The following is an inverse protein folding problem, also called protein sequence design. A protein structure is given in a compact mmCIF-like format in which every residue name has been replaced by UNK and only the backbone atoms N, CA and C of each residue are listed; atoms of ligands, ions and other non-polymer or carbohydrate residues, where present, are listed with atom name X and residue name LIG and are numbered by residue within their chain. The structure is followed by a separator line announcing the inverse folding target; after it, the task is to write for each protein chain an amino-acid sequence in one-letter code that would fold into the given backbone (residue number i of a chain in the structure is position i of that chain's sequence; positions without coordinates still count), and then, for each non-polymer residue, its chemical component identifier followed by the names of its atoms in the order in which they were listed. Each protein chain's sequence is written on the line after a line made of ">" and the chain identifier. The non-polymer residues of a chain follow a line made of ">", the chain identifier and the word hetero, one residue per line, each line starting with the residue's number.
data_IF_472291587486
#
_entry.id   IF_472291587486
#
_cell.length_a   1.000
_cell.length_b   1.000
_cell.length_c   1.000
_cell.angle_alpha   90.00
_cell.angle_beta   90.00
_cell.angle_gamma   90.00
#
_symmetry.space_group_name_H-M   'P 1'
#
loop_
_entity.id
_entity.type
_entity.pdbx_description
1 polymer ?
#
# COMPACT_ATOMS: atom_id res chain seq x y z
N UNK A 1 13.85 31.00 5.54
CA UNK A 1 13.61 29.49 5.76
C UNK A 1 12.48 29.00 4.87
N UNK A 2 10.99 29.87 4.47
CA UNK A 2 10.07 29.95 3.97
C UNK A 2 10.47 30.25 2.36
N UNK A 3 11.48 30.64 1.96
CA UNK A 3 11.65 30.70 0.48
C UNK A 3 12.83 29.44 0.12
N UNK A 4 13.32 29.10 1.05
CA UNK A 4 14.52 27.46 1.09
C UNK A 4 13.59 26.21 0.65
N UNK A 5 12.83 26.65 1.62
CA UNK A 5 11.47 25.19 1.35
C UNK A 5 10.57 25.30 0.55
N UNK A 6 10.20 26.42 -0.38
CA UNK A 6 9.68 26.07 -1.55
C UNK A 6 10.42 25.78 -2.66
N UNK A 7 11.64 26.64 -2.75
CA UNK A 7 12.57 26.03 -3.72
C UNK A 7 13.37 24.82 -3.61
N UNK A 8 12.95 23.81 -2.38
CA UNK A 8 13.63 22.85 -2.20
C UNK A 8 12.65 22.41 -3.05
N UNK A 9 11.29 22.44 -2.59
CA UNK A 9 10.02 21.85 -3.15
C UNK A 9 10.06 21.78 -4.82
N UNK A 10 10.24 23.18 -5.50
CA UNK A 10 10.13 23.25 -7.02
C UNK A 10 11.82 22.17 -7.13
N UNK A 11 12.59 22.04 -6.62
CA UNK A 11 13.73 21.44 -7.02
C UNK A 11 13.44 19.91 -7.01
N UNK A 12 12.66 19.25 -5.97
CA UNK A 12 12.26 17.51 -6.11
C UNK A 12 11.26 17.24 -6.84
N UNK A 13 10.11 18.48 -7.12
CA UNK A 13 9.10 18.48 -8.03
C UNK A 13 9.91 18.07 -9.55
N UNK A 14 11.07 19.10 -9.74
CA UNK A 14 11.45 18.97 -11.32
C UNK A 14 12.10 18.30 -11.47
N UNK A 15 13.06 17.14 -10.18
CA UNK A 15 13.43 16.18 -10.19
C UNK A 15 12.64 14.83 -10.71
N UNK A 16 12.02 14.88 -9.74
CA UNK A 16 10.99 13.99 -10.33
C UNK A 16 9.85 13.87 -11.45
N UNK A 17 9.63 14.91 -11.83
CA UNK A 17 9.18 15.20 -13.23
C UNK A 17 10.65 14.73 -14.57
N UNK A 18 11.01 14.96 -14.25
CA UNK A 18 12.64 14.98 -15.24
C UNK A 18 12.83 13.41 -15.32
N UNK A 19 13.05 12.75 -13.99
CA UNK A 19 13.03 11.18 -14.07
C UNK A 19 12.22 10.36 -14.43
N UNK A 20 10.75 10.74 -14.39
CA UNK A 20 9.43 10.11 -15.12
C UNK A 20 9.74 10.74 -16.10
N UNK A 21 9.82 11.54 -16.92
CA UNK A 21 10.18 11.59 -18.36
C UNK A 21 11.65 10.86 -18.97
N UNK A 22 12.13 10.75 -18.19
CA UNK A 22 13.67 10.17 -18.90
C UNK A 22 13.69 8.93 -18.89
N UNK A 23 12.91 7.90 -17.58
CA UNK A 23 12.20 6.47 -17.44
C UNK A 23 11.39 6.54 -18.70
N UNK A 24 10.07 7.02 -18.86
CA UNK A 24 9.35 6.81 -19.87
C UNK A 24 9.49 6.60 -21.15
N UNK A 25 10.79 7.41 -21.69
CA UNK A 25 12.13 7.79 -22.96
C UNK A 25 12.56 6.46 -23.14
N UNK A 26 13.40 6.33 -22.43
CA UNK A 26 14.24 5.79 -22.50
C UNK A 26 14.45 3.98 -21.90
N UNK A 27 13.56 3.68 -20.88
CA UNK A 27 13.34 2.24 -20.46
C UNK A 27 13.49 1.56 -22.18
N UNK A 28 14.09 0.71 -22.10
CA UNK A 28 14.04 -0.45 -23.05
C UNK A 28 13.10 -2.32 -22.58
N UNK A 29 13.07 -2.99 -23.21
CA UNK A 29 13.17 -4.52 -22.87
C UNK A 29 13.85 -4.68 -21.80
N UNK A 30 14.47 -4.52 -21.49
CA UNK A 30 15.57 -5.28 -20.43
C UNK A 30 15.31 -4.34 -19.04
N UNK A 31 14.99 -3.44 -18.93
CA UNK A 31 14.50 -2.80 -18.05
C UNK A 31 12.94 -3.15 -17.53
N UNK A 32 12.13 -2.78 -18.77
CA UNK A 32 10.62 -3.61 -18.58
C UNK A 32 10.64 -4.82 -17.91
N UNK A 33 11.11 -6.02 -18.48
CA UNK A 33 11.33 -7.01 -18.21
C UNK A 33 11.86 -7.31 -16.33
N UNK A 34 12.59 -6.24 -15.69
CA UNK A 34 12.61 -6.00 -14.43
C UNK A 34 11.81 -5.66 -13.43
N UNK A 35 10.40 -5.11 -14.51
CA UNK A 35 9.14 -4.82 -13.67
C UNK A 35 8.23 -5.47 -13.22
N UNK A 36 7.01 -5.30 -12.62
CA UNK A 36 5.81 -6.25 -12.60
C UNK A 36 5.14 -6.47 -13.52
N UNK A 37 5.02 -5.35 -14.40
CA UNK A 37 4.73 -5.56 -15.97
C UNK A 37 4.62 -6.60 -16.36
N UNK A 38 6.10 -7.23 -16.26
CA UNK A 38 6.43 -8.63 -16.80
C UNK A 38 5.12 -9.55 -16.15
N UNK A 39 5.03 -9.81 -15.19
CA UNK A 39 3.91 -10.86 -14.76
C UNK A 39 2.55 -10.65 -14.85
N UNK A 40 1.89 -9.17 -14.96
CA UNK A 40 0.54 -8.99 -15.59
C UNK A 40 0.60 -9.45 -17.28
N UNK A 41 1.33 -8.73 -17.78
CA UNK A 41 1.12 -8.83 -19.61
C UNK A 41 1.49 -10.89 -19.59
N UNK A 42 2.45 -11.09 -18.46
CA UNK A 42 2.21 -12.83 -18.69
C UNK A 42 1.05 -13.67 -18.41
N UNK A 43 0.04 -12.99 -17.34
CA UNK A 43 -1.08 -13.83 -17.46
C UNK A 43 -1.87 -13.18 -18.00
N UNK A 44 -1.99 -12.23 -18.51
CA UNK A 44 -2.98 -11.84 -19.95
C UNK A 44 -2.83 -12.43 -21.42
N UNK A 45 -1.20 -12.76 -21.94
CA UNK A 45 -1.17 -13.79 -22.17
C UNK A 45 -1.47 -15.19 -22.64
N UNK A 46 -1.42 -15.84 -21.23
CA UNK A 46 -1.78 -17.33 -20.93
C UNK A 46 -3.66 -17.23 -21.18
N UNK A 47 -4.16 -15.91 -20.58
CA UNK A 47 -5.60 -16.13 -20.80
C UNK A 47 -5.92 -16.05 -22.21
N UNK A 48 -5.19 -15.23 -23.12
CA UNK A 48 -5.52 -14.92 -24.76
C UNK A 48 -5.07 -16.09 -25.02
N UNK A 49 -3.89 -16.94 -24.98
CA UNK A 49 -3.38 -18.15 -25.70
C UNK A 49 -4.46 -19.31 -25.36
N UNK A 50 -5.48 -19.51 -24.35
CA UNK A 50 -6.40 -20.55 -24.23
C UNK A 50 -5.56 -21.25 -23.04
N UNK A 51 -4.74 -21.14 -22.94
CA UNK A 51 -4.48 -22.06 -21.44
C UNK A 51 -4.80 -21.18 -19.92
N UNK A 52 -5.90 -20.76 -20.06
CA UNK A 52 -6.21 -19.94 -18.72
C UNK A 52 -6.50 -20.89 -17.46
N UNK A 53 -7.08 -22.31 -17.98
CA UNK A 53 -6.81 -22.89 -16.36
C UNK A 53 -5.34 -23.15 -16.06
N UNK A 54 -4.62 -22.83 -16.59
CA UNK A 54 -2.43 -23.66 -16.35
C UNK A 54 -2.57 -21.76 -15.53
N UNK A 55 -3.04 -20.83 -15.22
CA UNK A 55 -2.44 -19.18 -15.13
C UNK A 55 -1.62 -19.82 -13.85
N UNK A 56 -2.29 -20.26 -12.94
CA UNK A 56 -1.36 -20.58 -11.77
C UNK A 56 -0.39 -21.83 -11.84
N UNK A 57 -0.36 -22.24 -12.72
CA UNK A 57 1.23 -23.59 -12.88
C UNK A 57 2.40 -22.84 -13.54
N UNK A 58 3.50 -22.97 -12.75
CA UNK A 58 4.81 -22.50 -13.18
C UNK A 58 5.46 -22.52 -13.97
N UNK A 59 4.94 -23.50 -14.68
CA UNK A 59 6.13 -24.19 -15.97
C UNK A 59 5.24 -23.20 -17.15
N UNK A 60 4.12 -23.21 -17.37
CA UNK A 60 3.01 -22.60 -17.92
C UNK A 60 3.71 -20.30 -17.76
N UNK A 61 3.30 -20.12 -16.60
CA UNK A 61 4.18 -18.37 -16.44
C UNK A 61 5.59 -18.89 -17.19
N UNK A 62 6.40 -20.05 -17.20
CA UNK A 62 8.10 -19.99 -17.41
C UNK A 62 7.87 -19.59 -19.24
N UNK A 63 7.23 -20.51 -19.33
CA UNK A 63 7.16 -20.50 -21.37
C UNK A 63 6.55 -19.21 -21.73
N UNK A 64 5.39 -18.48 -21.32
CA UNK A 64 5.03 -17.69 -21.85
C UNK A 64 6.33 -16.16 -21.26
N UNK A 65 6.68 -16.74 -20.46
CA UNK A 65 7.58 -15.39 -20.00
C UNK A 65 8.79 -15.70 -20.96
N UNK A 66 9.64 -16.54 -21.65
CA UNK A 66 10.40 -16.43 -21.88
C UNK A 66 10.20 -16.56 -23.40
N UNK A 67 8.71 -16.68 -23.82
CA UNK A 67 8.40 -16.63 -25.44
C UNK A 67 8.61 -14.61 -25.43
N UNK A 68 7.99 -14.22 -24.62
CA UNK A 68 7.74 -12.39 -24.63
C UNK A 68 9.03 -12.04 -24.00
N UNK A 69 10.02 -12.04 -23.07
CA UNK A 69 11.52 -11.59 -22.66
C UNK A 69 12.41 -12.76 -22.86
N UNK A 70 12.35 -12.97 -24.51
CA UNK A 70 13.60 -14.00 -24.86
C UNK A 70 15.04 -13.71 -23.77
N UNK A 71 15.37 -12.71 -23.60
CA UNK A 71 16.57 -12.64 -23.01
C UNK A 71 16.96 -12.33 -21.31
N UNK A 72 15.28 -12.88 -21.11
CA UNK A 72 15.48 -12.63 -19.42
C UNK A 72 15.25 -13.96 -18.80
N UNK A 73 16.20 -14.70 -17.48
CA UNK A 73 16.08 -15.43 -17.23
C UNK A 73 15.42 -15.89 -15.99
N UNK A 74 15.05 -14.47 -15.26
CA UNK A 74 14.14 -14.32 -13.72
C UNK A 74 12.66 -14.18 -13.83
N UNK A 75 11.82 -15.16 -13.42
CA UNK A 75 11.05 -15.52 -13.35
C UNK A 75 9.75 -14.51 -12.45
N UNK A 76 8.90 -13.55 -13.04
CA UNK A 76 8.29 -12.83 -11.80
C UNK A 76 7.10 -13.59 -12.18
N UNK A 77 6.76 -14.55 -11.02
CA UNK A 77 5.13 -15.17 -11.16
C UNK A 77 3.96 -14.41 -11.40
N UNK A 78 2.92 -14.39 -11.76
CA UNK A 78 1.48 -13.96 -11.70
C UNK A 78 0.67 -14.02 -10.61
N UNK A 79 0.90 -13.61 -9.45
CA UNK A 79 0.22 -13.87 -8.04
C UNK A 79 -1.02 -12.88 -7.73
N UNK A 80 -1.71 -12.75 -8.68
CA UNK A 80 -2.95 -12.28 -8.79
C UNK A 80 -4.25 -13.05 -8.83
N UNK A 81 -5.06 -12.23 -8.89
CA UNK A 81 -7.03 -13.07 -9.09
C UNK A 81 -6.81 -12.73 -10.74
N UNK A 82 -7.53 -13.48 -11.41
CA UNK A 82 -7.55 -13.24 -12.73
C UNK A 82 -8.48 -12.13 -13.19
N UNK A 83 -8.89 -11.33 -12.47
CA UNK A 83 -9.14 -10.37 -12.84
C UNK A 83 -8.11 -9.15 -13.36
N UNK A 84 -7.13 -9.32 -12.73
CA UNK A 84 -6.21 -8.56 -13.12
C UNK A 84 -4.98 -8.87 -14.53
N UNK A 85 -4.73 -9.77 -14.43
CA UNK A 85 -4.84 -10.44 -15.97
C UNK A 85 -6.09 -9.60 -17.07
N UNK A 86 -7.25 -9.72 -16.58
CA UNK A 86 -8.04 -9.57 -17.71
C UNK A 86 -7.62 -8.12 -17.93
N UNK A 87 -7.38 -7.10 -16.83
CA UNK A 87 -7.44 -5.65 -17.42
C UNK A 87 -6.37 -5.40 -18.44
N UNK A 88 -5.35 -6.35 -18.12
CA UNK A 88 -3.74 -6.48 -19.06
C UNK A 88 -3.89 -7.29 -20.10
N UNK A 89 -4.93 -7.29 -20.68
CA UNK A 89 -5.23 -7.87 -21.76
C UNK A 89 -5.35 -6.76 -23.12
N UNK A 90 -5.94 -5.37 -22.97
CA UNK A 90 -5.88 -4.51 -23.43
C UNK A 90 -4.17 -4.06 -24.12
N UNK A 91 -3.68 -4.28 -23.01
CA UNK A 91 -2.22 -3.82 -23.18
C UNK A 91 -1.01 -4.48 -23.88
N UNK A 92 -1.58 -6.05 -23.98
CA UNK A 92 -1.25 -7.25 -24.38
C UNK A 92 -1.36 -7.24 -26.21
N UNK A 93 -1.86 -6.54 -26.40
CA UNK A 93 -1.76 -6.04 -28.30
C UNK A 93 -0.96 -5.47 -28.99
N UNK A 94 -0.23 -4.45 -27.76
CA UNK A 94 0.69 -3.65 -28.41
C UNK A 94 2.04 -4.47 -28.15
N UNK A 95 3.01 -3.90 -28.60
CA UNK A 95 4.48 -4.39 -28.78
C UNK A 95 4.24 -4.12 -26.84
N UNK A 96 5.47 -4.73 -26.54
CA UNK A 96 5.96 -4.85 -25.43
C UNK A 96 6.34 -3.20 -24.59
N UNK A 97 7.09 -2.41 -24.82
CA UNK A 97 7.35 -1.47 -24.88
C UNK A 97 6.39 -0.36 -25.31
N UNK A 98 5.30 -0.41 -26.08
CA UNK A 98 4.26 0.35 -26.34
C UNK A 98 3.34 0.03 -24.93
N UNK A 99 2.97 -1.04 -24.86
CA UNK A 99 1.87 -1.71 -23.93
C UNK A 99 2.17 -1.10 -21.98
N UNK A 100 3.86 -0.95 -22.25
CA UNK A 100 4.56 -0.59 -20.63
C UNK A 100 4.09 1.13 -21.19
N UNK A 101 4.41 1.58 -22.03
CA UNK A 101 4.12 2.88 -21.63
C UNK A 101 3.20 3.72 -22.28
N UNK A 102 1.75 3.04 -22.68
CA UNK A 102 0.29 3.31 -22.21
C UNK A 102 0.08 3.24 -20.78
N UNK A 103 0.38 1.70 -19.98
CA UNK A 103 0.26 1.91 -18.99
C UNK A 103 0.48 2.60 -17.97
N UNK A 104 2.36 3.23 -18.28
CA UNK A 104 3.23 4.21 -17.46
C UNK A 104 2.15 5.18 -17.30
N UNK A 105 1.70 5.82 -18.72
CA UNK A 105 1.01 6.95 -18.87
C UNK A 105 -0.43 6.92 -17.89
N UNK A 106 -1.05 5.69 -17.54
CA UNK A 106 -2.53 5.67 -16.91
C UNK A 106 -2.05 5.59 -15.43
N UNK A 107 -0.99 5.00 -14.97
CA UNK A 107 -0.48 5.13 -13.98
C UNK A 107 -0.44 6.94 -13.23
N UNK A 108 0.08 7.43 -14.08
CA UNK A 108 0.70 8.91 -13.96
C UNK A 108 -0.80 9.15 -14.12
N UNK A 109 -2.20 9.07 -14.81
CA UNK A 109 -3.52 10.19 -14.63
C UNK A 109 -3.95 9.16 -13.57
N UNK A 110 -3.87 7.55 -12.94
CA UNK A 110 -4.35 7.50 -11.44
C UNK A 110 -3.60 8.45 -10.64
N UNK A 111 -2.70 8.48 -10.41
CA UNK A 111 -1.64 9.40 -9.58
C UNK A 111 -2.49 10.82 -9.37
N UNK A 112 -3.18 11.44 -10.27
CA UNK A 112 -3.93 12.78 -10.43
C UNK A 112 -5.30 12.14 -10.28
N UNK A 113 -6.09 11.34 -9.91
CA UNK A 113 -6.82 10.88 -9.52
C UNK A 113 -6.93 11.12 -7.63
N UNK A 114 -5.76 10.25 -7.24
CA UNK A 114 -5.58 9.86 -5.74
C UNK A 114 -5.90 11.50 -5.39
N UNK A 115 -4.83 12.45 -6.27
CA UNK A 115 -4.78 13.75 -5.90
C UNK A 115 -6.02 14.40 -5.67
N UNK A 116 -7.04 14.15 -6.19
CA UNK A 116 -8.42 14.53 -6.26
C UNK A 116 -9.64 14.01 -5.05
N UNK A 117 -8.90 12.27 -4.77
CA UNK A 117 -9.37 11.98 -4.05
C UNK A 117 -9.07 12.38 -2.32
N UNK A 118 -7.55 12.82 -2.23
CA UNK A 118 -7.00 12.88 -0.78
C UNK A 118 -8.12 14.50 -0.71
N UNK A 119 -8.03 15.16 -1.63
CA UNK A 119 -8.26 16.28 -1.43
C UNK A 119 -10.02 16.31 -1.03
N UNK A 120 -10.58 15.40 -1.40
CA UNK A 120 -12.28 15.19 -1.28
C UNK A 120 -12.10 14.75 0.44
N UNK A 121 -11.40 13.76 0.66
CA UNK A 121 -11.22 13.15 1.70
C UNK A 121 -10.54 13.77 2.93
N UNK A 122 -9.77 14.67 2.73
CA UNK A 122 -9.21 15.39 3.96
C UNK A 122 -9.48 16.85 3.97
N UNK A 123 -9.88 17.24 2.67
CA UNK A 123 -10.53 18.47 2.60
C UNK A 123 -9.73 19.47 2.30
N UNK A 124 -8.73 18.96 1.56
CA UNK A 124 -7.16 20.15 2.07
C UNK A 124 -7.09 20.91 0.20
N UNK A 125 -6.70 21.13 0.16
CA UNK A 125 -6.37 22.08 -1.42
C UNK A 125 -5.04 21.06 -2.63
N UNK A 126 -5.69 20.99 -3.40
CA UNK A 126 -5.45 20.15 -4.35
C UNK A 126 -3.79 20.07 -4.78
N UNK A 127 -3.34 21.58 -4.55
CA UNK A 127 -2.15 21.39 -5.13
C UNK A 127 -1.05 20.86 -3.83
N UNK A 128 -1.70 20.93 -2.57
CA UNK A 128 -0.65 20.43 -1.41
C UNK A 128 -0.72 18.84 -1.23
N UNK A 129 -1.55 18.23 -2.22
CA UNK A 129 -1.71 16.79 -2.36
C UNK A 129 -1.00 16.05 -3.36
N UNK A 130 -0.77 17.07 -4.63
CA UNK A 130 -0.38 17.42 -6.13
C UNK A 130 1.19 16.78 -5.84
N UNK A 131 1.60 17.77 -5.07
CA UNK A 131 3.45 17.77 -4.60
C UNK A 131 3.20 16.78 -3.67
N UNK A 132 2.47 16.56 -3.05
CA UNK A 132 3.30 15.52 -2.45
C UNK A 132 3.25 14.28 -2.87
N UNK A 133 1.75 14.00 -3.65
CA UNK A 133 2.18 12.76 -4.15
C UNK A 133 3.74 12.60 -5.18
N UNK A 134 3.74 13.77 -5.93
CA UNK A 134 4.80 13.69 -7.14
C UNK A 134 6.37 13.44 -6.09
N UNK A 135 6.09 13.84 -4.71
CA UNK A 135 7.77 13.69 -4.21
C UNK A 135 7.50 12.25 -3.59
N UNK A 136 6.54 12.18 -3.38
CA UNK A 136 6.60 10.25 -2.38
C UNK A 136 7.20 9.61 -3.25
N UNK A 137 9.07 8.80 -3.18
CA UNK A 137 9.24 8.32 -3.73
C UNK A 137 8.42 6.63 -4.45
N UNK A 138 8.32 6.05 -3.01
CA UNK A 138 7.25 4.73 -3.11
C UNK A 138 6.31 4.93 -4.35
N UNK A 139 5.47 6.05 -4.28
CA UNK A 139 4.56 6.25 -5.71
C UNK A 139 5.40 6.42 -6.69
N UNK A 140 6.29 7.08 -6.97
CA UNK A 140 6.85 7.32 -8.13
C UNK A 140 7.62 5.66 -8.73
N UNK A 141 8.11 5.16 -7.68
CA UNK A 141 8.77 3.99 -7.67
C UNK A 141 7.43 3.04 -8.73
N UNK A 142 5.82 2.99 -7.71
CA UNK A 142 5.04 1.96 -8.69
C UNK A 142 5.01 2.54 -9.98
N UNK A 143 4.66 3.88 -10.59
CA UNK A 143 4.67 4.42 -12.09
C UNK A 143 5.81 3.84 -12.67
N UNK A 144 6.98 3.50 -11.97
CA UNK A 144 8.19 3.12 -12.65
C UNK A 144 7.76 1.34 -13.03
N UNK A 145 7.83 0.53 -11.86
CA UNK A 145 7.74 -0.47 -11.83
C UNK A 145 6.13 -1.39 -12.01
N UNK A 146 5.31 -0.40 -12.84
CA UNK A 146 4.16 -0.41 -13.71
C UNK A 146 3.44 -1.24 -12.58
N UNK A 147 3.30 -1.16 -11.23
CA UNK A 147 2.46 -1.77 -9.92
C UNK A 147 1.58 -1.43 -10.16
N UNK A 148 0.53 -2.40 -9.09
CA UNK A 148 -1.17 -1.38 -9.37
C UNK A 148 -1.27 -1.05 -7.96
N UNK A 149 -0.65 -0.86 -7.17
CA UNK A 149 -0.77 -0.37 -5.82
C UNK A 149 -1.47 1.01 -5.82
N UNK A 150 -1.32 2.19 -7.06
CA UNK A 150 -2.06 3.37 -7.06
C UNK A 150 -3.90 2.81 -7.53
N UNK A 151 -3.99 1.92 -8.08
CA UNK A 151 -5.04 1.39 -8.40
C UNK A 151 -5.98 1.24 -7.21
N UNK A 152 -5.27 0.22 -6.17
CA UNK A 152 -5.58 -0.45 -5.39
C UNK A 152 -5.44 0.75 -3.75
N UNK A 153 -5.05 1.50 -3.97
CA UNK A 153 -4.97 3.07 -3.46
C UNK A 153 -6.25 3.55 -3.70
N UNK A 154 -6.50 4.04 -4.20
CA UNK A 154 -7.92 4.73 -5.20
C UNK A 154 -9.06 3.88 -4.47
N UNK A 155 -9.15 2.49 -4.67
CA UNK A 155 -10.04 1.59 -4.37
C UNK A 155 -10.51 1.72 -3.16
N UNK A 156 -9.36 1.97 -2.03
CA UNK A 156 -9.59 2.13 -0.48
C UNK A 156 -9.90 3.85 -0.20
N UNK A 157 -9.22 3.99 -1.10
CA UNK A 157 -9.77 5.85 -0.94
C UNK A 157 -11.22 6.45 -1.02
N UNK A 158 -11.97 5.57 -2.03
CA UNK A 158 -13.30 5.47 -2.18
C UNK A 158 -13.85 4.68 -1.14
N UNK A 159 -13.70 3.72 -0.46
CA UNK A 159 -14.05 2.87 0.52
C UNK A 159 -14.21 4.05 1.78
N UNK A 160 -13.15 4.49 1.97
CA UNK A 160 -12.87 5.58 2.77
C UNK A 160 -14.54 7.01 2.40
N UNK A 161 -14.46 7.10 1.75
CA UNK A 161 -15.23 8.26 1.38
C UNK A 161 -16.66 7.38 1.17
N UNK A 162 -16.98 6.52 0.89
CA UNK A 162 -18.15 5.63 1.33
C UNK A 162 -18.16 5.83 2.71
N UNK A 163 -17.43 5.58 3.53
CA UNK A 163 -17.46 5.48 4.86
C UNK A 163 -18.25 6.97 5.56
N UNK A 164 -17.99 7.78 4.73
CA UNK A 164 -17.73 9.06 5.05
C UNK A 164 -19.01 9.71 4.77
N UNK A 165 -19.75 9.12 4.08
CA UNK A 165 -20.94 9.49 3.75
C UNK A 165 -22.31 8.07 4.37
N UNK A 166 -21.86 7.08 5.40
CA UNK A 166 -22.53 6.13 6.01
C UNK A 166 -23.03 4.66 5.06
N UNK A 167 -22.61 4.93 3.43
CA UNK A 167 -22.34 4.02 2.80
C UNK A 167 -21.93 2.63 2.43
N UNK A 168 -21.80 1.94 4.04
CA UNK A 168 -21.29 0.88 4.30
C UNK A 168 -20.91 -0.27 3.30
N UNK A 169 -21.88 -0.48 3.07
CA UNK A 169 -22.72 -1.69 2.49
C UNK A 169 -21.61 -1.78 0.92
N UNK A 170 -21.91 -0.32 0.33
CA UNK A 170 -21.46 -0.22 -0.97
C UNK A 170 -19.87 -0.30 -0.64
N UNK A 171 -19.30 0.22 0.45
CA UNK A 171 -17.70 0.36 0.67
C UNK A 171 -17.37 -1.42 1.20
N UNK A 172 -18.25 -2.16 1.61
CA UNK A 172 -17.85 -3.64 1.26
C UNK A 172 -17.35 -3.77 0.01
N UNK A 173 -18.58 -4.06 -0.79
CA UNK A 173 -18.68 -4.65 -2.24
C UNK A 173 -17.06 -4.10 -2.90
N UNK A 174 -16.80 -2.97 -2.53
CA UNK A 174 -15.70 -2.42 -3.19
C UNK A 174 -14.10 -2.66 -2.34
N UNK A 175 -14.01 -2.98 -1.23
CA UNK A 175 -13.10 -4.14 -0.37
C UNK A 175 -12.67 -4.92 -0.87
N UNK A 176 -13.84 -5.95 -1.53
CA UNK A 176 -13.65 -6.54 -2.46
C UNK A 176 -12.88 -7.07 -3.07
N UNK A 177 -12.36 -5.88 -3.50
CA UNK A 177 -11.37 -6.24 -5.12
C UNK A 177 -9.82 -5.67 -4.57
N UNK A 178 -9.42 -5.28 -3.35
CA UNK A 178 -8.51 -5.17 -2.55
C UNK A 178 -8.17 -6.47 -2.33
N UNK A 179 -8.71 -8.18 -2.57
CA UNK A 179 -8.39 -9.13 -2.04
C UNK A 179 -7.32 -9.97 -3.54
N UNK A 180 -7.86 -8.99 -4.82
CA UNK A 180 -7.00 -9.45 -6.22
C UNK A 180 -5.38 -9.45 -5.22
N UNK A 181 -4.85 -8.82 -3.84
CA UNK A 181 -3.56 -9.07 -3.50
C UNK A 181 -4.15 -9.37 -2.08
N UNK A 182 -3.67 -10.92 -2.20
CA UNK A 182 -3.84 -11.59 -0.95
C UNK A 182 -3.63 -11.06 0.79
N UNK A 183 -2.34 -10.67 0.58
CA UNK A 183 -2.00 -9.79 1.83
C UNK A 183 -2.48 -8.51 2.37
N UNK A 184 -3.52 -7.83 1.15
CA UNK A 184 -3.95 -6.52 1.91
C UNK A 184 -5.86 -6.95 2.57
N UNK A 185 -5.77 -8.53 2.95
CA UNK A 185 -6.72 -8.63 4.14
C UNK A 185 -6.94 -8.06 5.31
N UNK A 186 -5.28 -7.93 5.73
CA UNK A 186 -5.24 -6.75 6.69
C UNK A 186 -5.78 -5.23 6.22
N UNK A 187 -5.87 -4.64 5.63
CA UNK A 187 -6.49 -3.56 5.38
C UNK A 187 -8.22 -3.60 5.45
N UNK A 188 -8.49 -4.79 4.92
CA UNK A 188 -10.08 -5.29 4.91
C UNK A 188 -10.55 -5.32 6.52
N UNK A 189 -9.43 -6.33 6.98
CA UNK A 189 -9.81 -6.18 9.00
C UNK A 189 -10.15 -4.56 9.25
N UNK A 190 -9.04 -3.88 9.54
CA UNK A 190 -8.97 -2.46 9.55
C UNK A 190 -10.11 -1.78 9.03
N UNK A 191 -10.55 -1.77 7.74
CA UNK A 191 -11.87 -0.91 7.47
C UNK A 191 -13.12 -1.54 8.33
N UNK A 192 -12.93 -3.16 8.64
CA UNK A 192 -13.88 -3.97 9.14
C UNK A 192 -13.81 -2.93 10.72
N UNK A 193 -13.08 -2.78 11.24
CA UNK A 193 -12.95 -2.36 12.58
C UNK A 193 -13.40 -1.02 12.42
N UNK A 194 -12.99 0.00 11.58
CA UNK A 194 -13.79 1.44 11.32
C UNK A 194 -14.60 1.29 11.23
N UNK A 195 -15.59 0.64 11.02
CA UNK A 195 -17.36 0.32 9.90
C UNK A 195 -18.04 0.76 11.08
N UNK A 196 -18.94 1.57 11.17
CA UNK A 196 -20.01 1.53 12.37
C UNK A 196 -21.03 0.76 12.09
N UNK A 197 -21.21 0.30 10.90
CA UNK A 197 -22.42 -0.68 10.32
C UNK A 197 -21.81 -2.20 10.08
N UNK A 198 -20.87 -2.71 10.62
CA UNK A 198 -20.01 -4.17 10.31
C UNK A 198 -21.16 -5.26 10.04
N UNK A 199 -22.29 -5.25 10.07
CA UNK A 199 -22.91 -6.44 9.38
C UNK A 199 -23.44 -6.04 7.86
N UNK A 200 -23.41 -4.60 7.51
CA UNK A 200 -23.75 -3.56 6.06
C UNK A 200 -21.85 -4.09 5.55
N UNK A 201 -21.40 -3.78 5.71
CA UNK A 201 -19.89 -3.67 5.36
C UNK A 201 -19.95 -5.31 4.93
N UNK A 202 -20.02 -6.01 5.85
CA UNK A 202 -19.36 -7.81 5.91
C UNK A 202 -20.68 -8.10 4.64
N UNK A 203 -21.85 -8.08 4.76
CA UNK A 203 -22.84 -8.24 3.69
C UNK A 203 -22.15 -7.96 2.30
N UNK A 204 -21.94 -6.48 1.68
CA UNK A 204 -21.01 -5.81 0.63
C UNK A 204 -19.83 -6.84 0.79
N UNK A 205 -19.22 -6.96 1.62
CA UNK A 205 -17.56 -7.58 1.24
C UNK A 205 -17.94 -8.99 0.57
N UNK A 206 -18.55 -9.24 1.25
CA UNK A 206 -19.56 -11.01 1.14
C UNK A 206 -19.81 -11.03 -0.36
N UNK A 207 -20.91 -9.56 -0.93
CA UNK A 207 -21.93 -9.76 -2.23
C UNK A 207 -20.62 -9.71 -3.20
N UNK A 208 -19.79 -8.44 -2.95
CA UNK A 208 -18.60 -8.32 -3.46
C UNK A 208 -17.58 -9.46 -4.18
N UNK A 209 -17.02 -10.50 -2.95
CA UNK A 209 -16.26 -11.77 -3.04
C UNK A 209 -16.77 -12.58 -3.98
N UNK A 210 -18.45 -12.70 -3.44
CA UNK A 210 -19.35 -13.95 -4.26
C UNK A 210 -19.05 -13.90 -6.07
N UNK A 211 -19.03 -12.56 -6.30
CA UNK A 211 -18.92 -11.96 -7.82
C UNK A 211 -17.68 -11.88 -8.52
N UNK A 212 -16.66 -11.90 -7.33
CA UNK A 212 -15.33 -12.25 -7.75
C UNK A 212 -14.64 -13.59 -8.12
N UNK A 213 -14.97 -14.31 -6.81
CA UNK A 213 -15.10 -15.34 -7.16
C UNK A 213 -16.15 -16.29 -8.68
N UNK A 214 -16.94 -16.03 -8.49
CA UNK A 214 -17.52 -15.93 -9.78
C UNK A 214 -17.18 -15.79 -10.80
N UNK A 215 -16.39 -14.96 -11.31
CA UNK A 215 -15.65 -13.93 -12.15
C UNK A 215 -14.39 -14.92 -12.24
N UNK A 216 -13.57 -14.91 -11.26
CA UNK A 216 -12.67 -15.82 -11.11
C UNK A 216 -12.35 -17.47 -12.12
N UNK A 217 -13.80 -18.37 -11.52
CA UNK A 217 -14.03 -19.57 -11.40
C UNK A 217 -14.33 -19.36 -13.22
N UNK A 218 -15.31 -18.66 -13.88
CA UNK A 218 -15.19 -18.33 -15.13
C UNK A 218 -14.19 -18.52 -16.27
N UNK A 219 -13.48 -17.52 -16.15
CA UNK A 219 -11.66 -17.12 -16.39
C UNK A 219 -10.87 -18.46 -16.71
N UNK A 220 -10.49 -19.14 -14.95
CA UNK A 220 -9.39 -20.07 -15.03
C UNK A 220 -10.22 -21.53 -14.93
N UNK A 221 -11.33 -21.74 -14.96
CA UNK A 221 -12.22 -22.98 -14.00
C UNK A 221 -11.47 -23.09 -12.85
N UNK A 222 -12.63 -24.19 -12.40
CA UNK A 222 -12.73 -24.89 -10.79
C UNK A 222 -11.09 -25.35 -10.53
N UNK A 223 -10.55 -26.25 -11.47
CA UNK A 223 -9.24 -26.46 -11.06
C UNK A 223 -8.27 -25.46 -11.19
N UNK A 224 -8.12 -24.59 -11.95
CA UNK A 224 -7.17 -23.35 -11.84
C UNK A 224 -7.28 -22.59 -10.96
N UNK A 225 -8.62 -22.46 -10.26
CA UNK A 225 -8.91 -21.20 -9.24
C UNK A 225 -8.64 -22.32 -7.73
N UNK A 226 -8.31 -23.60 -7.43
CA UNK A 226 -8.34 -24.24 -6.40
C UNK A 226 -6.94 -24.19 -6.36
N UNK A 227 -6.13 -24.20 -7.72
CA UNK A 227 -4.58 -24.49 -7.24
C UNK A 227 -4.00 -22.82 -6.73
N UNK A 228 -4.96 -22.08 -7.01
CA UNK A 228 -4.00 -20.72 -6.35
C UNK A 228 -3.54 -20.35 -5.38
N UNK A 229 -3.53 -21.36 -4.12
CA UNK A 229 -3.60 -21.32 -2.86
C UNK A 229 -2.12 -21.98 -2.56
N UNK A 230 -1.97 -22.86 -3.50
CA UNK A 230 -0.97 -23.72 -3.24
C UNK A 230 0.18 -23.21 -4.15
N UNK A 231 -0.11 -22.13 -5.14
CA UNK A 231 0.55 -21.46 -5.92
C UNK A 231 1.47 -20.68 -5.54
N UNK A 232 0.53 -19.73 -4.66
CA UNK A 232 1.13 -19.03 -3.57
C UNK A 232 1.76 -19.18 -2.88
N UNK A 233 2.19 -20.48 -1.51
CA UNK A 233 2.82 -20.87 -1.27
C UNK A 233 4.04 -20.58 -1.89
N UNK A 234 3.89 -21.72 -3.03
CA UNK A 234 4.88 -22.33 -3.68
C UNK A 234 5.83 -21.48 -4.34
N UNK A 235 5.16 -20.16 -4.58
CA UNK A 235 5.79 -19.06 -5.43
C UNK A 235 6.74 -17.82 -4.23
N UNK A 236 6.10 -18.42 -2.85
CA UNK A 236 6.84 -17.84 -1.45
C UNK A 236 7.74 -17.88 -1.42
N UNK A 237 9.05 -17.72 -2.25
CA UNK A 237 10.50 -17.99 -2.10
C UNK A 237 11.63 -16.94 -2.93
N UNK A 238 12.83 -17.03 -2.68
CA UNK A 238 14.09 -16.25 -3.03
C UNK A 238 14.13 -16.52 -4.55
N UNK A 239 13.73 -17.86 -5.31
CA UNK A 239 13.64 -17.90 -6.44
C UNK A 239 12.63 -17.27 -7.33
N UNK A 240 11.42 -16.83 -6.47
CA UNK A 240 10.77 -16.19 -7.80
C UNK A 240 10.25 -14.68 -6.89
N UNK A 241 11.69 -13.54 -6.01
CA UNK A 241 11.44 -12.52 -5.49
C UNK A 241 10.43 -12.67 -4.08
N UNK A 242 10.21 -13.72 -3.44
CA UNK A 242 9.66 -13.91 -2.08
C UNK A 242 10.79 -13.91 -1.08
N UNK A 243 11.60 -12.81 -1.00
CA UNK A 243 12.83 -13.41 -0.12
C UNK A 243 12.07 -12.32 1.05
N UNK A 244 11.66 -12.93 1.93
CA UNK A 244 10.99 -12.18 3.27
C UNK A 244 11.83 -11.54 4.23
N UNK A 245 13.11 -11.89 4.24
CA UNK A 245 14.03 -11.08 4.83
C UNK A 245 14.27 -9.31 4.09
N UNK A 246 13.97 -9.30 2.67
CA UNK A 246 14.16 -8.26 2.24
C UNK A 246 13.29 -7.08 1.92
N UNK A 247 11.73 -7.57 3.08
CA UNK A 247 10.49 -7.28 2.32
C UNK A 247 10.79 -6.19 4.02
N UNK A 248 10.10 -5.31 4.13
CA UNK A 248 9.61 -4.13 5.10
C UNK A 248 8.68 -4.16 6.40
N UNK A 249 8.29 -5.35 6.23
CA UNK A 249 7.17 -5.99 7.25
C UNK A 249 7.74 -6.86 8.58
N UNK A 250 6.69 -6.83 9.60
CA UNK A 250 7.05 -7.86 10.62
C UNK A 250 7.96 -9.03 10.81
N UNK A 251 6.94 -9.81 9.58
CA UNK A 251 7.29 -10.91 9.18
C UNK A 251 9.09 -10.81 8.75
N UNK A 252 9.58 -9.95 8.25
CA UNK A 252 10.95 -10.24 8.00
C UNK A 252 12.23 -9.81 8.85
N UNK A 253 11.62 -8.94 9.94
CA UNK A 253 12.15 -9.40 11.54
C UNK A 253 11.82 -10.35 12.15
N UNK A 254 10.86 -10.79 12.23
CA UNK A 254 10.70 -12.06 13.08
C UNK A 254 11.86 -13.30 11.64
N UNK A 255 11.48 -13.20 10.85
CA UNK A 255 12.36 -14.00 10.22
C UNK A 255 14.06 -14.13 10.21
N UNK A 256 14.35 -12.60 10.22
CA UNK A 256 15.82 -11.93 10.50
C UNK A 256 16.21 -13.13 12.01
N UNK A 257 15.50 -12.29 13.05
CA UNK A 257 15.98 -13.04 14.52
C UNK A 257 15.90 -14.30 14.81
N UNK A 258 14.97 -15.11 13.95
CA UNK A 258 14.72 -16.56 14.54
C UNK A 258 15.73 -17.11 13.49
N UNK A 259 16.56 -16.27 12.26
CA UNK A 259 17.52 -16.52 11.32
C UNK A 259 17.31 -17.95 10.20
N UNK A 260 15.84 -17.92 10.30
CA UNK A 260 15.38 -18.72 8.71
C UNK A 260 15.22 -20.10 9.44
N UNK A 261 15.29 -20.54 10.85
CA UNK A 261 15.14 -21.30 11.02
C UNK A 261 13.63 -22.29 11.37
N UNK A 262 12.86 -21.18 11.43
CA UNK A 262 11.59 -21.70 11.37
C UNK A 262 10.59 -21.83 10.12
N UNK A 263 9.98 -22.37 9.63
CA UNK A 263 8.70 -22.30 8.54
C UNK A 263 8.42 -21.21 8.26
N UNK A 264 7.99 -20.53 7.14
CA UNK A 264 7.08 -19.45 6.35
C UNK A 264 6.19 -19.36 7.39
N UNK A 265 5.20 -20.75 7.67
CA UNK A 265 4.21 -20.63 8.21
C UNK A 265 4.24 -20.38 9.73
N UNK A 266 4.70 -20.54 10.35
CA UNK A 266 5.09 -20.34 11.90
C UNK A 266 5.25 -18.45 11.76
N UNK A 267 6.48 -18.31 10.90
CA UNK A 267 6.60 -16.64 10.69
C UNK A 267 5.08 -16.45 10.53
N UNK A 268 4.34 -17.02 9.53
CA UNK A 268 3.23 -15.98 9.84
C UNK A 268 1.95 -16.25 10.64
N UNK A 269 2.09 -16.89 11.63
CA UNK A 269 1.63 -17.19 13.20
C UNK A 269 1.58 -16.52 13.65
N UNK A 270 3.09 -16.21 14.02
CA UNK A 270 3.55 -15.43 14.59
C UNK A 270 2.85 -14.39 14.73
N UNK A 271 3.39 -13.47 13.35
CA UNK A 271 2.91 -12.28 12.70
C UNK A 271 1.12 -11.85 13.00
N UNK A 272 0.21 -12.91 12.45
CA UNK A 272 -0.71 -13.12 13.33
C UNK A 272 -1.17 -12.62 14.50
N UNK A 273 -0.66 -13.17 15.38
CA UNK A 273 -0.94 -13.44 17.01
C UNK A 273 -0.19 -11.76 17.58
N UNK A 274 0.81 -11.02 16.65
CA UNK A 274 1.36 -9.75 17.02
C UNK A 274 -0.15 -8.71 16.13
N UNK A 275 -0.53 -9.41 15.05
CA UNK A 275 -0.99 -7.96 14.73
C UNK A 275 -2.53 -8.75 15.89
N UNK A 276 -3.05 -9.37 16.36
CA UNK A 276 -4.33 -9.49 16.75
C UNK A 276 -4.08 -8.86 17.73
N UNK A 277 -2.95 -8.73 18.37
CA UNK A 277 -2.98 -7.99 20.03
C UNK A 277 -2.59 -6.50 19.81
N UNK A 278 -2.43 -6.13 18.71
CA UNK A 278 -2.68 -4.80 17.77
C UNK A 278 -3.93 -4.18 17.49
N UNK A 279 -5.00 -5.04 16.85
CA UNK A 279 -6.23 -5.05 16.49
C UNK A 279 -7.15 -5.06 17.71
N UNK A 280 -6.87 -5.58 18.89
CA UNK A 280 -7.64 -5.28 20.13
C UNK A 280 -6.95 -4.09 21.11
N UNK A 281 -5.52 -3.58 20.72
CA UNK A 281 -5.27 -2.16 21.27
C UNK A 281 -5.95 -1.10 20.38
N UNK A 282 -6.25 -1.43 18.71
CA UNK A 282 -6.36 -0.39 17.78
C UNK A 282 -7.62 -0.07 18.03
N UNK A 283 -8.81 -1.25 18.15
CA UNK A 283 -10.05 -1.16 18.69
C UNK A 283 -10.41 -0.71 20.11
N UNK A 284 -9.97 -0.86 20.81
CA UNK A 284 -9.76 -0.21 22.21
C UNK A 284 -10.18 1.49 21.90
N UNK A 285 -8.58 2.00 21.10
CA UNK A 285 -8.27 3.30 21.08
C UNK A 285 -9.23 3.90 19.80
N UNK A 286 -9.97 3.18 19.10
CA UNK A 286 -10.54 3.85 17.96
C UNK A 286 -12.26 4.59 18.44
N UNK A 287 -12.71 4.42 19.64
CA UNK A 287 -14.27 4.66 19.82
C UNK A 287 -13.58 6.37 20.23
N UNK A 288 -14.86 6.93 19.45
CA UNK A 288 -15.13 8.60 19.72
C UNK A 288 -13.93 8.94 18.07
N UNK A 289 -13.09 8.59 17.79
CA UNK A 289 -12.56 8.86 16.75
C UNK A 289 -12.94 9.21 15.74
N UNK A 290 -12.37 10.29 14.84
CA UNK A 290 -12.57 10.52 13.46
C UNK A 290 -12.06 9.53 12.53
N UNK A 291 -12.82 9.32 11.08
CA UNK A 291 -12.44 7.94 10.34
C UNK A 291 -10.88 8.80 9.28
N UNK A 292 -10.47 9.97 9.49
CA UNK A 292 -9.10 10.71 8.74
C UNK A 292 -8.15 10.14 9.51
N UNK A 293 -8.58 9.95 10.86
CA UNK A 293 -7.40 9.56 12.07
C UNK A 293 -7.21 8.21 12.13
N UNK A 294 -8.76 7.83 12.08
CA UNK A 294 -8.17 6.15 11.93
C UNK A 294 -7.65 5.34 10.70
N UNK A 295 -8.41 5.94 9.62
CA UNK A 295 -7.35 5.13 8.14
C UNK A 295 -6.30 5.61 8.09
N UNK A 296 -5.60 6.38 8.82
CA UNK A 296 -4.25 6.93 8.97
C UNK A 296 -3.57 6.37 9.61
N UNK A 297 -4.24 5.93 11.00
CA UNK A 297 -3.28 4.84 11.81
C UNK A 297 -3.54 3.72 11.27
N UNK A 298 -4.54 3.42 11.02
CA UNK A 298 -4.75 1.56 10.69
C UNK A 298 -3.58 1.43 9.48
N UNK A 299 -3.83 2.73 8.29
CA UNK A 299 -2.96 2.05 7.18
C UNK A 299 -1.54 2.05 7.16
N UNK A 300 -0.89 2.81 8.60
CA UNK A 300 0.49 2.28 9.11
C UNK A 300 0.74 0.70 9.20
N UNK A 301 -0.03 1.17 10.25
CA UNK A 301 -0.38 -0.90 11.19
C UNK A 301 -0.70 -1.50 9.95
N UNK A 302 -1.17 -1.70 9.17
CA UNK A 302 -1.39 -2.13 8.15
C UNK A 302 0.29 -2.90 7.23
N UNK A 303 0.60 -1.76 6.86
CA UNK A 303 1.93 -1.96 5.93
C UNK A 303 2.89 -2.14 7.15
N UNK A 304 2.78 -2.12 8.21
CA UNK A 304 4.04 -2.80 9.45
C UNK A 304 3.94 -4.53 8.86
N UNK A 305 2.01 -5.02 9.11
CA UNK A 305 1.71 -6.42 9.02
C UNK A 305 1.44 -7.13 8.05
N UNK A 306 1.73 -6.72 6.87
CA UNK A 306 1.42 -7.42 5.51
C UNK A 306 2.91 -8.70 5.47
N UNK A 307 2.08 -9.34 5.24
CA UNK A 307 2.62 -10.80 5.06
C UNK A 307 4.44 -10.87 3.73
N UNK A 308 3.66 -9.99 2.65
CA UNK A 308 4.52 -10.04 1.83
C UNK A 308 5.09 -7.77 1.26
N UNK A 309 5.59 -7.47 1.99
CA UNK A 309 5.64 -5.75 1.35
C UNK A 309 6.73 -5.57 1.29
N UNK A 310 6.33 -4.91 0.06
CA UNK A 310 8.16 -4.29 -0.72
C UNK A 310 7.86 -2.31 -0.38
N UNK A 311 9.03 -1.84 -1.34
CA UNK A 311 8.91 -0.32 -0.95
C UNK A 311 7.20 0.37 -1.59
N UNK A 312 7.10 -0.47 -2.73
CA UNK A 312 6.00 0.13 -3.41
C UNK A 312 4.57 0.10 -2.41
N UNK A 313 4.27 -0.57 -1.85
CA UNK A 313 3.65 -1.01 -1.21
C UNK A 313 2.89 0.85 0.29
N UNK A 314 4.43 0.76 0.50
CA UNK A 314 4.43 2.08 1.45
C UNK A 314 3.92 3.40 0.49
N UNK A 315 3.39 3.17 -0.70
CA UNK A 315 2.38 4.35 -1.27
C UNK A 315 1.40 4.68 -0.41
N UNK A 316 0.61 3.56 0.20
CA UNK A 316 -0.56 4.01 1.15
C UNK A 316 -0.51 4.65 2.21
N UNK A 317 1.23 5.06 2.78
CA UNK A 317 1.27 5.85 3.28
C UNK A 317 0.72 7.31 3.45
N UNK A 318 0.45 7.42 1.94
CA UNK A 318 0.01 8.98 1.86
C UNK A 318 -1.08 9.55 2.31
N UNK A 319 -2.21 8.22 2.75
CA UNK A 319 -2.93 8.38 3.82
C UNK A 319 -2.70 9.04 4.79
N UNK A 320 -1.81 8.40 5.46
CA UNK A 320 -0.96 8.97 6.81
C UNK A 320 -0.57 10.49 6.66
N UNK A 321 0.78 10.44 5.79
CA UNK A 321 0.90 11.73 5.18
C UNK A 321 0.36 12.68 5.29
N UNK A 322 -1.23 12.78 4.35
CA UNK A 322 -1.86 13.78 3.95
C UNK A 322 -2.82 14.59 5.15
N UNK A 323 -2.80 13.19 5.97
CA UNK A 323 -3.52 13.30 7.29
C UNK A 323 -2.55 14.17 8.42
N UNK A 324 -1.62 13.72 8.69
CA UNK A 324 -0.40 14.17 9.19
C UNK A 324 -0.51 16.23 8.76
N UNK A 325 -0.38 16.55 7.52
CA UNK A 325 -0.24 17.70 7.10
C UNK A 325 -1.33 18.75 7.29
N UNK A 326 -2.72 17.85 7.18
CA UNK A 326 -3.86 18.45 7.69
C UNK A 326 -4.20 18.64 8.86
N UNK A 327 -3.67 18.03 10.26
CA UNK A 327 -3.16 18.45 11.37
C UNK A 327 -2.27 19.14 11.84
N UNK A 328 -1.20 19.48 11.22
CA UNK A 328 -0.14 20.38 11.10
C UNK A 328 -1.02 21.71 11.12
N UNK A 329 -1.42 21.81 10.15
CA UNK A 329 -2.11 22.98 9.74
C UNK A 329 -3.15 23.27 10.87
N UNK A 330 -3.82 22.91 11.25
CA UNK A 330 -4.75 23.17 12.64
C UNK A 330 -4.10 23.12 14.04
N UNK A 331 -3.28 22.49 14.20
CA UNK A 331 -2.81 22.42 15.68
C UNK A 331 -2.14 23.72 16.26
N UNK A 332 -2.71 24.08 17.44
CA UNK A 332 -2.50 25.25 17.97
C UNK A 332 -1.21 24.96 19.12
N UNK A 333 -0.64 24.07 19.61
CA UNK A 333 0.54 23.79 20.30
C UNK A 333 1.65 22.84 19.47
N UNK A 334 2.75 24.08 20.28
CA UNK A 334 3.78 24.13 19.23
C UNK A 334 4.44 22.78 19.65
N UNK A 335 4.71 22.24 20.49
CA UNK A 335 5.54 20.96 20.96
C UNK A 335 4.70 19.88 19.92
N UNK A 336 2.97 19.58 20.11
CA UNK A 336 2.62 18.64 19.62
C UNK A 336 2.73 18.79 17.90
N UNK A 337 3.27 20.33 17.57
CA UNK A 337 3.56 20.33 15.87
C UNK A 337 4.79 20.04 15.72
N UNK A 338 6.03 19.82 16.61
CA UNK A 338 7.04 19.56 16.30
C UNK A 338 7.10 18.17 16.33
N UNK A 339 6.17 17.42 17.18
CA UNK A 339 6.29 15.86 17.18
C UNK A 339 5.55 15.35 15.53
N UNK A 340 4.49 16.31 14.96
CA UNK A 340 3.88 15.69 13.83
C UNK A 340 4.62 16.03 12.59
N UNK A 341 5.79 17.34 13.08
CA UNK A 341 6.60 17.33 11.89
C UNK A 341 8.07 16.71 11.50
N UNK A 342 8.61 16.23 12.89
CA UNK A 342 8.94 14.97 12.76
C UNK A 342 8.79 14.09 12.34
N UNK A 343 7.45 13.30 12.87
CA UNK A 343 6.74 12.33 12.31
C UNK A 343 6.57 12.50 10.63
N UNK A 344 6.41 13.58 9.95
CA UNK A 344 6.43 13.51 8.43
C UNK A 344 7.43 13.49 7.86
N UNK A 345 7.99 14.16 8.51
CA UNK A 345 9.60 13.76 7.86
C UNK A 345 10.46 12.80 7.49
N UNK A 346 10.20 11.79 8.96
CA UNK A 346 10.66 10.55 9.11
C UNK A 346 9.92 9.51 8.17
N UNK A 347 8.66 10.14 7.82
CA UNK A 347 7.46 8.62 7.14
C UNK A 347 7.63 9.38 5.30
N UNK A 348 8.12 10.60 5.15
CA UNK A 348 8.52 10.96 3.85
C UNK A 348 9.41 10.50 3.76
N UNK A 349 10.82 10.27 4.56
CA UNK A 349 12.31 9.88 4.59
C UNK A 349 12.25 8.35 3.93
N UNK A 350 11.16 7.28 4.58
CA UNK A 350 11.50 6.32 5.16
C UNK A 350 11.91 4.87 4.08
N UNK A 351 11.52 5.29 2.96
CA UNK A 351 12.51 4.88 2.31
C UNK A 351 13.97 4.74 2.25
N UNK A 352 14.59 6.29 2.63
CA UNK A 352 16.30 5.99 2.34
C UNK A 352 16.42 5.71 3.70
N UNK A 353 15.38 5.93 4.55
CA UNK A 353 15.92 5.41 6.02
C UNK A 353 16.08 4.00 5.88
N UNK A 354 15.26 3.19 5.21
CA UNK A 354 15.47 1.88 5.02
C UNK A 354 16.65 1.30 4.26
N UNK A 355 16.93 1.96 2.89
CA UNK A 355 17.88 1.53 2.58
C UNK A 355 19.53 1.88 2.97
N UNK A 356 19.51 3.00 3.81
CA UNK A 356 20.71 3.49 4.82
C UNK A 356 20.96 2.47 5.98
N UNK A 357 20.44 2.11 6.47
CA UNK A 357 20.26 1.51 8.43
C UNK A 357 19.71 -0.11 7.83
N UNK A 358 18.24 -0.16 7.68
CA UNK A 358 17.95 -1.05 6.94
C UNK A 358 16.45 -1.22 7.33
N UNK A 359 15.93 -2.46 6.27
CA UNK A 359 14.70 -2.43 6.09
C UNK A 359 13.98 -3.10 7.23
N UNK A 360 14.36 -3.58 8.34
CA UNK A 360 14.41 -3.97 9.57
C UNK A 360 13.58 -2.77 10.18
N UNK A 361 13.83 -1.65 10.79
CA UNK A 361 13.67 -0.55 11.41
C UNK A 361 12.44 0.14 10.93
N UNK A 362 11.93 -0.03 9.41
CA UNK A 362 10.33 0.20 9.60
C UNK A 362 9.27 -0.03 9.94
N UNK A 363 9.09 -1.57 10.05
CA UNK A 363 7.82 -1.61 10.66
C UNK A 363 7.86 -1.02 12.07
N UNK A 364 8.69 -1.11 12.78
CA UNK A 364 8.86 -0.45 14.25
C UNK A 364 8.53 1.43 13.90
N UNK A 365 8.77 1.92 13.00
CA UNK A 365 8.85 3.14 12.71
C UNK A 365 7.10 3.07 12.19
N UNK A 366 6.49 2.59 11.28
CA UNK A 366 5.39 2.31 11.25
C UNK A 366 4.80 2.08 12.60
N UNK A 367 4.28 1.29 13.67
CA UNK A 367 4.07 0.96 14.25
C UNK A 367 3.49 2.08 15.53
N UNK A 368 4.79 2.73 15.96
CA UNK A 368 4.87 3.79 16.59
C UNK A 368 4.29 5.16 16.07
N UNK A 369 4.61 5.32 14.66
CA UNK A 369 3.71 6.74 14.20
C UNK A 369 2.04 5.82 14.34
N UNK A 370 1.35 5.18 13.67
CA UNK A 370 0.35 4.48 14.17
C UNK A 370 -0.40 4.77 15.71
N UNK A 371 0.67 4.26 16.36
CA UNK A 371 0.63 4.71 17.94
C UNK A 371 0.54 6.11 18.57
N UNK A 372 1.15 7.51 17.86
CA UNK A 372 1.06 7.90 18.08
C UNK A 372 0.17 9.02 17.57
N UNK A 373 -0.35 8.60 16.55
CA UNK A 373 -1.85 9.15 15.79
C UNK A 373 -2.79 9.06 16.64
N UNK A 374 -2.75 7.56 17.37
CA UNK A 374 -4.09 7.03 17.97
C UNK A 374 -3.95 7.71 19.66
N UNK A 375 -2.80 8.07 20.19
CA UNK A 375 -2.93 8.78 21.16
C UNK A 375 -2.72 10.49 21.05
N UNK A 376 -2.59 11.22 20.10
CA UNK A 376 -2.81 12.53 19.79
C UNK A 376 -3.64 13.32 21.34
N UNK A 377 -4.70 12.86 21.38
CA UNK A 377 -5.57 13.68 22.05
C UNK A 377 -4.83 13.62 23.88
N UNK A 378 -3.93 12.43 24.21
CA UNK A 378 -3.34 12.30 25.24
C UNK A 378 -2.22 13.29 25.08
N UNK A 379 -1.58 13.43 24.15
CA UNK A 379 0.20 13.98 23.86
C UNK A 379 -0.76 15.53 24.05
N UNK A 380 -1.96 15.98 23.79
CA UNK A 380 -2.13 17.75 23.94
C UNK A 380 -2.60 17.73 25.66
N UNK A 381 -3.50 16.31 26.38
CA UNK A 381 -3.66 16.59 27.49
C UNK A 381 -2.21 16.70 28.70
N UNK A 382 -1.30 16.15 28.20
CA UNK A 382 0.13 16.51 29.15
C UNK A 382 0.70 17.97 29.24
N UNK A 383 0.39 18.04 28.06
CA UNK A 383 0.80 19.94 28.13
C UNK A 383 0.25 20.77 29.44
N UNK A 384 -1.52 20.25 29.10
CA UNK A 384 -2.17 21.02 30.25
C UNK A 384 -1.92 20.62 31.36
N UNK A 385 -1.65 18.94 31.77
CA UNK A 385 -1.05 19.27 33.08
C UNK A 385 0.15 20.00 33.64
N UNK A 386 1.01 20.23 32.61
CA UNK A 386 2.45 21.01 32.78
C UNK A 386 2.35 21.94 33.15
N UNK A 387 1.34 22.45 32.44
CA UNK A 387 1.05 24.44 32.34
C UNK A 387 0.16 24.19 33.68
N UNK A 388 -0.53 23.37 34.15
CA UNK A 388 -1.30 23.99 35.89
C UNK A 388 -0.09 23.28 36.69
N UNK A 389 0.70 22.77 36.68
CA UNK A 389 1.52 22.24 37.77
C UNK A 389 3.09 23.38 37.80
N UNK A 390 3.04 24.06 36.25
CA UNK A 390 4.20 25.87 36.50
C UNK A 390 3.49 26.46 36.83
N UNK A 391 2.05 26.87 36.61
CA UNK A 391 1.59 28.15 37.04
C UNK A 391 1.21 27.71 38.52
N UNK A 392 1.08 26.44 39.24
CA UNK A 392 1.25 26.74 40.72
C UNK A 392 2.39 27.08 41.24
N UNK A 393 3.30 26.28 40.58
CA UNK A 393 4.80 26.45 41.25
C UNK A 393 5.16 27.97 41.13
N UNK A 394 4.78 28.86 40.56
CA UNK A 394 4.90 30.72 40.27
C UNK A 394 4.04 30.91 41.17
N UNK A 395 2.85 30.27 41.65
CA UNK A 395 1.79 31.17 42.65
C UNK A 395 2.21 30.95 44.29
N UNK A 396 3.31 30.40 43.99
CA UNK A 396 3.86 29.75 45.56
C UNK A 396 5.34 30.37 45.68
N UNK A 397 5.43 31.20 44.83
CA UNK A 397 6.76 32.23 45.05
C UNK A 397 6.15 33.30 45.02
#
# INVERSE_FOLDING_TARGET
>A
MQILSKLFIVFLTSFTCGYLLFTFCFFNEIQISGSDYKSYITGAKIILGGERNNLYTIETQEKYQKEIFKNDQIILPFRMLPLFAFIFIPFSFASLTLGYRIYYLLNILLAIVCVILFSKFFEGRKLDYLLLVFIFFPLVANIIFAQIIIILMILYLLVLLFFKKDRYLAGGVLSSVLINKPHFLIFILFLFLMSKRKIKFLTGLFLGLVVMITFSLSVVGFEGFLSYPGFLLRTENTYYGGDIVKMISVPSVISFILKSRMSIIMIYLINLFILLSFTIYFFSKSRGKNIELLSSSSTLAALAFLPHSWYHDLTFMLISIAYILKIIKLEKSKEVKIILNILLVILVLIYFIGKLISNLVIPFILLFASIILLNQDKLRKLRFARYINFAKLNMIK
#
